data_IF_932723242740
#
_entry.id   IF_932723242740
#
_cell.length_a   1.000
_cell.length_b   1.000
_cell.length_c   1.000
_cell.angle_alpha   90.00
_cell.angle_beta   90.00
_cell.angle_gamma   90.00
#
_symmetry.space_group_name_H-M   'P 1'
#
loop_
_entity.id
_entity.type
_entity.pdbx_description
1 polymer ?
#
# COMPACT_ATOMS: atom_id res chain seq x y z
N UNK A 1 -9.00 -10.40 6.79
CA UNK A 1 -9.04 -9.66 5.05
C UNK A 1 -7.73 -8.92 5.24
N UNK A 2 -6.46 -8.88 4.68
CA UNK A 2 -4.95 -8.00 4.36
C UNK A 2 -4.57 -8.10 3.18
N UNK A 3 -4.08 -7.18 2.99
CA UNK A 3 -3.41 -6.87 1.09
C UNK A 3 -2.27 -8.05 1.36
N UNK A 4 -1.34 -8.06 0.17
CA UNK A 4 0.24 -7.92 0.33
C UNK A 4 0.64 -6.98 0.29
N UNK A 5 0.43 -5.81 0.14
CA UNK A 5 0.51 -4.41 1.00
C UNK A 5 1.15 -4.25 2.16
N UNK A 6 0.07 -4.77 2.89
CA UNK A 6 0.36 -4.90 4.15
C UNK A 6 1.43 -6.02 4.95
N UNK A 7 1.54 -7.37 3.89
CA UNK A 7 3.11 -7.92 4.04
C UNK A 7 3.84 -7.88 3.95
N UNK A 8 3.98 -7.14 2.76
CA UNK A 8 5.43 -6.09 2.05
C UNK A 8 6.04 -5.05 3.21
N UNK A 9 4.88 -4.44 3.18
CA UNK A 9 5.27 -3.13 4.30
C UNK A 9 5.28 -3.82 5.49
N UNK A 10 5.42 -5.11 6.31
CA UNK A 10 6.15 -5.37 7.55
C UNK A 10 7.25 -6.06 7.32
N UNK A 11 7.64 -6.75 6.06
CA UNK A 11 8.28 -7.52 5.44
C UNK A 11 9.57 -6.56 5.66
N UNK A 12 9.08 -5.45 4.89
CA UNK A 12 10.42 -3.93 4.52
C UNK A 12 10.56 -3.42 6.03
N UNK A 13 9.99 -3.61 7.16
CA UNK A 13 10.01 -2.71 7.83
C UNK A 13 9.54 -1.38 8.02
N UNK A 14 8.63 -1.38 7.41
CA UNK A 14 8.21 0.53 7.70
C UNK A 14 6.83 0.60 8.37
N UNK A 15 7.21 1.95 9.10
CA UNK A 15 5.94 1.76 9.71
C UNK A 15 4.70 2.80 8.25
N UNK A 16 3.43 2.45 8.98
CA UNK A 16 2.80 3.10 7.68
C UNK A 16 2.82 4.70 7.49
N UNK A 17 3.11 5.13 8.73
CA UNK A 17 4.14 7.16 8.40
C UNK A 17 4.81 7.13 7.50
N UNK A 18 5.94 6.38 6.94
CA UNK A 18 6.73 5.99 6.35
C UNK A 18 6.35 6.02 4.86
N UNK A 19 5.85 5.09 4.84
CA UNK A 19 4.91 4.99 3.68
C UNK A 19 4.35 5.90 3.23
N UNK A 20 3.14 6.42 3.92
CA UNK A 20 2.56 7.81 3.48
C UNK A 20 3.06 8.65 3.52
N UNK A 21 4.07 9.32 4.22
CA UNK A 21 4.84 10.04 3.95
C UNK A 21 5.80 9.75 2.18
N UNK A 22 6.70 9.11 2.18
CA UNK A 22 6.95 8.83 0.84
C UNK A 22 6.00 8.86 -0.51
N UNK A 23 4.90 8.41 -0.03
CA UNK A 23 3.53 8.27 -1.24
C UNK A 23 3.07 9.50 -1.38
N UNK A 24 2.97 10.44 -0.33
CA UNK A 24 2.01 11.99 -0.27
C UNK A 24 1.00 11.47 -0.26
N UNK A 25 0.33 10.74 0.79
CA UNK A 25 -1.05 10.70 1.08
C UNK A 25 -1.30 10.21 2.71
N UNK A 26 -2.46 10.45 3.15
CA UNK A 26 -2.69 10.29 4.26
C UNK A 26 -2.89 8.76 4.78
N UNK A 27 -2.71 8.80 6.06
CA UNK A 27 -2.69 7.57 6.80
C UNK A 27 -3.95 6.82 6.90
N UNK A 28 -4.98 7.79 6.60
CA UNK A 28 -6.24 7.31 6.59
C UNK A 28 -6.47 6.64 5.34
N UNK A 29 -6.36 7.29 4.23
CA UNK A 29 -6.27 6.39 3.14
C UNK A 29 -5.65 5.52 2.68
N UNK A 30 -4.07 5.03 3.14
CA UNK A 30 -3.56 3.94 3.45
C UNK A 30 -4.42 2.77 3.68
N UNK A 31 -4.57 3.17 5.43
CA UNK A 31 -5.62 2.14 5.90
C UNK A 31 -6.29 1.69 5.24
N UNK A 32 -7.03 2.24 4.54
CA UNK A 32 -8.68 1.79 3.24
C UNK A 32 -8.34 1.02 2.33
N UNK A 33 -6.67 1.08 1.72
CA UNK A 33 -5.96 0.37 1.02
C UNK A 33 -5.55 -0.58 0.94
N UNK A 34 -4.65 -0.91 2.77
CA UNK A 34 -4.01 -1.97 2.99
C UNK A 34 -5.13 -3.01 3.27
N UNK A 35 -6.66 -2.57 3.86
CA UNK A 35 -7.46 -3.51 4.22
C UNK A 35 -8.49 -3.93 3.14
N UNK A 36 -8.04 -3.51 1.42
CA UNK A 36 -8.70 -3.65 0.57
C UNK A 36 -10.08 -3.00 0.65
N UNK A 37 -10.83 -2.55 1.12
CA UNK A 37 -11.81 -1.45 1.56
C UNK A 37 -11.81 -0.73 0.75
N UNK A 38 -10.66 -0.40 -0.17
CA UNK A 38 -10.74 0.93 -1.06
C UNK A 38 -9.52 0.64 -2.10
N UNK A 39 -9.79 0.84 -3.20
CA UNK A 39 -8.98 0.73 -4.59
C UNK A 39 -7.89 2.75 -4.24
N UNK A 40 -6.93 2.02 -4.49
CA UNK A 40 -6.19 3.70 -4.62
C UNK A 40 -6.16 4.84 -6.21
N UNK A 41 -6.13 5.81 -6.23
CA UNK A 41 -5.99 6.19 -7.43
C UNK A 41 -4.23 5.70 -8.30
N UNK A 42 -4.86 5.62 -9.57
CA UNK A 42 -3.54 5.30 -10.38
C UNK A 42 -2.17 6.11 -10.20
N UNK A 43 -2.39 7.37 -9.66
CA UNK A 43 -1.43 8.40 -8.99
C UNK A 43 -0.70 7.98 -7.99
N UNK A 44 -1.61 6.68 -6.74
CA UNK A 44 -1.08 6.23 -5.80
C UNK A 44 -0.67 4.90 -6.09
N UNK A 45 -1.23 4.30 -6.82
CA UNK A 45 -0.77 2.99 -7.47
C UNK A 45 0.75 3.35 -7.96
N UNK A 46 0.88 3.80 -9.08
CA UNK A 46 2.36 4.47 -9.52
C UNK A 46 3.56 4.76 -8.31
N UNK A 47 3.24 4.95 -7.07
CA UNK A 47 3.52 5.50 -6.01
C UNK A 47 4.49 4.60 -5.23
N UNK A 48 2.99 3.36 -4.99
CA UNK A 48 3.18 2.56 -4.39
C UNK A 48 4.16 1.60 -5.34
N UNK A 49 4.19 1.48 -6.78
CA UNK A 49 5.11 0.16 -7.31
C UNK A 49 6.78 1.12 -6.98
N UNK A 50 6.95 2.14 -7.35
CA UNK A 50 8.03 3.18 -6.78
C UNK A 50 8.68 2.59 -5.80
N UNK A 51 8.23 3.18 -4.82
CA UNK A 51 8.25 2.44 -3.40
C UNK A 51 8.51 0.82 -2.96
N UNK A 52 7.77 0.56 -3.95
CA UNK A 52 7.40 -0.68 -3.58
C UNK A 52 8.58 -2.06 -4.01
N UNK A 53 8.44 -1.22 -5.47
CA UNK A 53 9.26 -2.09 -6.99
C UNK A 53 8.48 -3.20 -6.97
N UNK A 54 7.44 -3.18 -6.61
CA UNK A 54 6.08 -4.51 -7.01
C UNK A 54 5.08 -3.56 -7.68
N UNK A 55 4.21 -4.65 -8.70
CA UNK A 55 3.62 -4.19 -9.33
C UNK A 55 2.13 -3.88 -8.33
N UNK A 56 1.19 -2.44 -8.45
CA UNK A 56 0.21 -2.14 -7.79
C UNK A 56 -0.97 -3.55 -7.49
N UNK A 57 -1.20 -4.34 -9.23
CA UNK A 57 -1.69 -5.06 -9.57
C UNK A 57 -1.43 -6.47 -8.39
N UNK A 58 -0.50 -6.59 -7.44
CA UNK A 58 0.34 -7.77 -7.18
C UNK A 58 0.41 -6.66 -5.68
N UNK A 59 0.57 -6.09 -5.33
CA UNK A 59 0.61 -4.94 -3.55
C UNK A 59 -1.47 -5.14 -3.06
N UNK A 60 -2.24 -4.83 -4.14
CA UNK A 60 -3.47 -4.79 -3.66
C UNK A 60 -3.91 -6.19 -4.13
N UNK A 61 -3.91 -7.07 -4.08
CA UNK A 61 -4.32 -8.31 -3.95
C UNK A 61 -4.71 -8.94 -2.50
N UNK A 62 -6.12 -8.97 -2.39
CA UNK A 62 -6.52 -9.56 -1.15
C UNK A 62 -6.11 -11.01 -1.18
N UNK A 63 -5.41 -10.99 0.93
CA UNK A 63 -5.26 -12.65 0.98
C UNK A 63 -6.24 -13.01 1.98
N UNK A 64 -6.76 -14.00 1.64
CA UNK A 64 -8.19 -14.81 2.56
C UNK A 64 -6.97 -14.93 4.11
#
# INVERSE_FOLDING_TARGET
MSTVLKQKRIESGFSVEQVTEAIGIKRRMYYYVESGQKLPSRKVEKRLEQFFKLPASELLKVTE
#
